data_IF_434169503284
#
_entry.id   IF_434169503284
#
_cell.length_a   1.000
_cell.length_b   1.000
_cell.length_c   1.000
_cell.angle_alpha   90.00
_cell.angle_beta   90.00
_cell.angle_gamma   90.00
#
_symmetry.space_group_name_H-M   'P 1'
#
loop_
_entity.id
_entity.type
_entity.pdbx_description
1 polymer ?
#
# COMPACT_ATOMS: atom_id res chain seq x y z
N UNK A 1 -8.44 -15.81 2.61
CA UNK A 1 -9.06 -14.44 3.02
C UNK A 1 -7.93 -14.60 4.36
N UNK A 2 -7.01 -13.26 4.50
CA UNK A 2 -5.94 -13.24 5.74
C UNK A 2 -6.25 -13.06 6.93
N UNK A 3 -7.24 -13.44 7.58
CA UNK A 3 -8.00 -13.10 8.61
C UNK A 3 -8.25 -14.73 9.74
N UNK A 4 -6.93 -15.15 10.57
CA UNK A 4 -7.34 -15.73 11.41
C UNK A 4 -8.76 -15.95 12.65
N UNK A 5 -8.70 -17.52 12.47
CA UNK A 5 -9.90 -17.09 13.94
C UNK A 5 -9.10 -16.54 14.99
N UNK A 6 -10.43 -15.78 15.37
CA UNK A 6 -10.30 -14.40 15.83
C UNK A 6 -10.43 -13.12 15.44
N UNK A 7 -10.30 -13.06 14.66
CA UNK A 7 -10.59 -12.02 13.73
C UNK A 7 -9.37 -10.76 13.44
N UNK A 8 -7.89 -11.45 13.62
CA UNK A 8 -6.82 -11.07 13.56
C UNK A 8 -6.61 -11.52 11.83
N UNK A 9 -5.75 -9.41 11.75
CA UNK A 9 -5.45 -10.03 10.30
C UNK A 9 -3.64 -10.47 10.23
N UNK A 10 -3.25 -11.42 9.31
CA UNK A 10 -2.08 -11.73 9.09
C UNK A 10 -1.45 -10.78 8.58
N UNK A 11 -0.57 -10.01 9.39
CA UNK A 11 0.13 -8.98 8.49
C UNK A 11 0.98 -9.69 7.28
N UNK A 12 1.73 -10.88 7.62
CA UNK A 12 2.76 -11.79 6.77
C UNK A 12 1.85 -12.02 5.62
N UNK A 13 0.63 -12.91 5.50
CA UNK A 13 0.35 -13.28 4.52
C UNK A 13 -1.07 -12.25 3.88
N UNK A 14 -1.20 -11.12 4.35
CA UNK A 14 -1.30 -10.63 3.74
C UNK A 14 -0.45 -9.71 2.65
N UNK A 15 0.44 -9.36 3.27
CA UNK A 15 1.66 -8.85 1.81
C UNK A 15 2.18 -10.16 1.29
N UNK A 16 2.31 -10.87 1.14
CA UNK A 16 1.95 -12.57 0.43
C UNK A 16 1.59 -12.11 -0.73
N UNK A 17 0.07 -12.24 -0.12
CA UNK A 17 -1.70 -11.99 -0.72
C UNK A 17 -1.38 -11.02 -1.57
N UNK A 18 -1.34 -9.81 -1.00
CA UNK A 18 -1.15 -8.98 -2.11
C UNK A 18 0.18 -8.80 -3.25
N UNK A 19 1.21 -8.93 -2.72
CA UNK A 19 2.18 -9.20 -3.73
C UNK A 19 1.82 -10.43 -4.91
N UNK A 20 1.61 -11.13 -4.80
CA UNK A 20 1.11 -12.27 -5.34
C UNK A 20 -0.01 -11.71 -6.55
N UNK A 21 -0.79 -11.10 -5.71
CA UNK A 21 -2.32 -10.69 -6.99
C UNK A 21 -1.36 -9.46 -7.96
N UNK A 22 -0.69 -8.51 -7.10
CA UNK A 22 -0.33 -7.55 -7.72
C UNK A 22 0.79 -7.68 -8.76
N UNK A 23 1.41 -8.98 -8.76
CA UNK A 23 2.45 -9.47 -9.89
C UNK A 23 1.80 -10.15 -10.58
N UNK A 24 0.76 -11.08 -10.70
CA UNK A 24 -0.03 -11.44 -11.59
C UNK A 24 -0.95 -10.80 -12.50
N UNK A 25 -1.66 -9.65 -11.63
CA UNK A 25 -2.23 -8.81 -12.68
C UNK A 25 -1.35 -7.98 -13.61
N UNK A 26 -0.25 -7.87 -13.18
CA UNK A 26 0.83 -7.24 -13.73
C UNK A 26 1.48 -7.89 -14.86
N UNK A 27 1.03 -9.26 -14.35
CA UNK A 27 1.44 -10.46 -15.75
C UNK A 27 0.97 -10.22 -16.91
N UNK A 28 -0.68 -10.28 -16.47
CA UNK A 28 -1.52 -9.95 -17.32
C UNK A 28 -1.88 -8.86 -18.39
N UNK A 29 -1.69 -7.91 -17.37
CA UNK A 29 -1.51 -6.55 -18.04
C UNK A 29 -0.63 -5.98 -19.22
N UNK A 30 1.15 -6.71 -18.79
CA UNK A 30 2.02 -7.11 -19.87
C UNK A 30 1.64 -7.96 -20.67
N UNK A 31 0.55 -8.74 -20.96
CA UNK A 31 -0.03 -9.09 -21.85
C UNK A 31 -0.96 -8.56 -23.04
N UNK A 32 -1.36 -7.45 -22.26
CA UNK A 32 -2.18 -6.43 -23.39
C UNK A 32 -1.13 -5.09 -23.37
N UNK A 33 -0.19 -5.58 -23.82
CA UNK A 33 0.54 -3.85 -24.14
C UNK A 33 1.08 -3.13 -23.03
N UNK A 34 0.95 -2.88 -21.70
CA UNK A 34 1.24 -2.52 -20.86
C UNK A 34 2.39 -3.35 -20.17
N UNK A 35 3.71 -3.28 -21.11
CA UNK A 35 4.94 -3.42 -21.57
C UNK A 35 6.06 -2.73 -22.61
N UNK A 36 7.47 -2.86 -22.42
CA UNK A 36 8.31 -1.93 -22.48
C UNK A 36 7.84 -1.53 -24.29
N UNK A 37 7.41 -2.04 -25.02
CA UNK A 37 7.24 -2.30 -26.41
C UNK A 37 5.67 -1.99 -26.54
N UNK A 38 4.65 -1.69 -25.78
CA UNK A 38 3.27 -1.99 -26.14
C UNK A 38 3.73 -0.22 -25.69
N UNK A 39 2.39 0.36 -24.98
CA UNK A 39 1.60 1.58 -24.99
C UNK A 39 3.19 2.33 -24.00
N UNK A 40 2.75 3.78 -24.45
CA UNK A 40 3.97 4.70 -23.50
C UNK A 40 3.91 4.17 -22.67
N UNK A 41 5.48 4.58 -21.85
CA UNK A 41 5.93 4.64 -20.34
C UNK A 41 4.81 5.31 -19.63
N UNK A 42 4.26 6.87 -19.82
CA UNK A 42 3.55 7.01 -19.09
C UNK A 42 1.82 6.89 -18.76
N UNK A 43 1.36 6.40 -19.73
CA UNK A 43 0.29 5.48 -20.01
C UNK A 43 0.53 3.90 -19.22
N UNK A 44 1.44 3.25 -19.39
CA UNK A 44 1.37 2.03 -18.46
C UNK A 44 2.04 2.16 -17.11
N UNK A 45 2.47 3.08 -16.66
CA UNK A 45 2.72 3.89 -14.86
C UNK A 45 1.61 4.19 -14.75
N UNK A 46 0.25 4.74 -15.16
CA UNK A 46 -1.35 5.34 -15.05
C UNK A 46 -2.19 3.71 -14.80
N UNK A 47 -1.82 2.88 -15.57
CA UNK A 47 -2.38 1.43 -15.86
C UNK A 47 -1.94 0.60 -14.50
N UNK A 48 -1.23 0.73 -14.04
CA UNK A 48 0.39 0.36 -12.88
C UNK A 48 -0.60 0.79 -11.49
N UNK A 49 -0.89 2.46 -11.69
CA UNK A 49 -1.30 2.82 -10.46
C UNK A 49 -2.65 2.55 -10.12
N UNK A 50 -3.73 2.61 -11.57
CA UNK A 50 -4.69 2.66 -11.16
C UNK A 50 -5.46 1.16 -11.00
N UNK A 51 -4.64 0.03 -11.37
CA UNK A 51 -5.04 -1.48 -11.33
C UNK A 51 -4.41 -2.25 -10.49
N UNK A 52 -3.32 -2.47 -10.25
CA UNK A 52 -2.03 -2.93 -9.72
C UNK A 52 -1.59 -2.69 -8.49
N UNK A 53 -1.79 -1.43 -8.60
CA UNK A 53 -1.20 -0.28 -7.17
C UNK A 53 -1.96 -0.26 -5.70
N UNK A 54 -2.87 -0.83 -6.08
CA UNK A 54 -4.36 -0.49 -5.32
C UNK A 54 -4.59 -2.51 -4.50
N UNK A 55 -3.42 -3.23 -5.81
CA UNK A 55 -3.71 -4.84 -4.83
C UNK A 55 -2.53 -4.60 -3.85
N UNK A 56 -1.65 -3.96 -3.85
CA UNK A 56 -0.19 -3.47 -3.04
C UNK A 56 -0.83 -3.17 -1.96
N UNK A 57 -1.98 -1.77 -2.34
CA UNK A 57 -2.04 -1.05 -1.44
C UNK A 57 -3.17 -1.68 -0.15
N UNK A 58 -3.78 -2.61 -0.27
CA UNK A 58 -4.91 -2.93 0.55
C UNK A 58 -4.88 -3.47 1.82
N UNK A 59 -5.10 -3.25 2.54
CA UNK A 59 -4.59 -3.06 4.35
C UNK A 59 -3.88 -2.13 4.60
N UNK A 60 -3.05 -1.48 3.96
CA UNK A 60 -1.70 -0.88 4.46
C UNK A 60 -2.33 0.38 5.55
N UNK A 61 -3.53 1.00 5.32
CA UNK A 61 -3.90 2.14 5.90
C UNK A 61 -4.05 1.77 7.21
N UNK A 62 -4.84 0.35 7.92
CA UNK A 62 -5.23 -0.13 9.09
C UNK A 62 -3.95 -1.13 9.88
N UNK A 63 -2.94 -1.72 9.24
CA UNK A 63 -1.81 -2.59 9.61
C UNK A 63 -0.65 -2.01 9.71
N UNK A 64 0.80 -2.14 11.16
CA UNK A 64 1.77 -2.28 11.06
C UNK A 64 2.18 -3.08 10.74
N UNK A 65 3.73 -2.93 9.53
CA UNK A 65 4.51 -3.59 8.94
C UNK A 65 5.96 -3.48 9.78
N UNK A 66 6.42 -4.91 9.33
CA UNK A 66 7.92 -4.81 9.75
C UNK A 66 8.80 -3.99 8.79
N UNK A 67 10.00 -3.79 8.57
CA UNK A 67 11.00 -2.98 7.53
C UNK A 67 11.27 -4.41 6.66
N UNK A 68 11.19 -5.43 7.20
CA UNK A 68 11.06 -6.69 6.10
C UNK A 68 9.94 -6.65 5.35
N UNK A 69 9.15 -6.58 5.64
CA UNK A 69 7.72 -6.34 5.04
C UNK A 69 7.29 -5.73 4.18
N UNK A 70 8.09 -4.05 4.33
CA UNK A 70 7.87 -2.86 3.84
C UNK A 70 9.00 -2.88 2.51
N UNK A 71 10.18 -3.87 2.54
CA UNK A 71 11.02 -4.32 1.64
C UNK A 71 10.53 -5.17 0.93
N UNK A 72 9.84 -5.93 1.25
CA UNK A 72 8.76 -7.18 0.40
C UNK A 72 8.20 -6.20 -0.93
N UNK A 73 7.39 -4.95 -0.03
CA UNK A 73 6.19 -4.58 -0.94
C UNK A 73 6.91 -3.53 -1.98
N UNK A 74 8.25 -2.91 -1.28
CA UNK A 74 9.27 -2.36 -2.41
C UNK A 74 9.42 -2.77 -3.37
N UNK A 75 9.86 -4.51 -3.20
CA UNK A 75 10.54 -5.46 -4.47
C UNK A 75 9.36 -5.48 -5.12
N UNK A 76 8.13 -5.87 -4.84
CA UNK A 76 7.17 -5.91 -5.81
C UNK A 76 6.94 -4.63 -6.73
N UNK A 77 6.84 -3.74 -5.70
CA UNK A 77 6.31 -2.31 -6.73
C UNK A 77 7.49 -2.41 -7.94
N UNK A 78 9.05 -2.39 -7.30
CA UNK A 78 9.71 -2.62 -8.07
C UNK A 78 10.33 -3.52 -9.42
N UNK A 79 9.70 -4.52 -8.95
CA UNK A 79 9.55 -5.48 -10.01
C UNK A 79 8.24 -5.22 -11.12
N UNK A 80 7.19 -4.36 -10.78
CA UNK A 80 6.30 -4.28 -11.65
C UNK A 80 7.18 -2.76 -12.42
N UNK A 81 7.64 -1.88 -11.98
CA UNK A 81 8.16 -0.61 -12.61
C UNK A 81 8.93 -0.88 -13.67
N UNK A 82 9.82 -1.98 -13.55
CA UNK A 82 11.31 -2.68 -13.89
C UNK A 82 10.48 -3.01 -15.13
N UNK A 83 9.66 -3.97 -15.21
CA UNK A 83 8.69 -4.62 -16.01
C UNK A 83 7.98 -3.56 -17.24
N UNK A 84 7.62 -2.25 -16.97
CA UNK A 84 7.11 -1.36 -17.66
C UNK A 84 8.57 -0.54 -18.65
N UNK A 85 8.93 -0.25 -17.91
CA UNK A 85 10.27 0.49 -18.64
C UNK A 85 11.15 -0.65 -19.47
N UNK A 86 11.08 -1.78 -19.27
CA UNK A 86 12.23 -2.77 -19.78
C UNK A 86 13.25 -2.65 -19.18
N UNK A 87 14.06 -2.41 -17.58
CA UNK A 87 15.00 -1.94 -16.85
C UNK A 87 15.67 -3.76 -16.71
N UNK A 88 16.55 -3.86 -16.88
CA UNK A 88 17.01 -5.34 -15.91
C UNK A 88 18.09 -4.89 -15.20
N UNK A 89 18.42 -5.93 -14.19
CA UNK A 89 19.31 -5.54 -13.26
C UNK A 89 19.81 -4.42 -12.23
N UNK A 90 20.47 -3.38 -11.81
CA UNK A 90 20.79 -3.07 -11.09
C UNK A 90 20.23 -1.40 -11.60
N UNK A 91 19.40 -1.73 -12.90
CA UNK A 91 18.76 -0.10 -13.12
C UNK A 91 17.72 0.56 -11.89
N UNK A 92 17.91 1.77 -11.55
CA UNK A 92 17.39 2.45 -10.63
C UNK A 92 15.77 2.99 -10.87
N UNK A 93 15.04 1.84 -9.68
CA UNK A 93 13.90 2.15 -9.97
C UNK A 93 13.36 3.37 -9.20
N UNK A 94 14.00 4.21 -8.59
CA UNK A 94 13.54 5.02 -7.95
C UNK A 94 13.61 6.47 -9.04
N UNK A 95 14.47 6.24 -9.59
CA UNK A 95 14.42 7.20 -10.75
C UNK A 95 13.38 7.13 -11.67
N UNK A 96 12.53 5.50 -12.28
CA UNK A 96 11.55 5.72 -12.89
C UNK A 96 10.53 6.27 -12.20
N UNK A 97 10.59 5.72 -10.47
CA UNK A 97 9.33 6.23 -9.53
C UNK A 97 9.22 7.52 -9.55
N UNK A 98 10.55 7.84 -9.86
CA UNK A 98 9.89 9.89 -9.70
C UNK A 98 9.25 10.22 -10.78
N UNK A 99 10.16 9.35 -12.35
CA UNK A 99 9.66 10.01 -13.59
C UNK A 99 7.98 9.74 -13.46
N UNK A 100 7.88 8.81 -12.70
CA UNK A 100 5.96 8.46 -13.05
C UNK A 100 5.46 9.04 -11.71
N UNK A 101 5.72 9.88 -10.97
CA UNK A 101 5.07 10.87 -9.82
C UNK A 101 4.67 9.32 -9.17
N UNK A 102 5.36 8.70 -9.03
CA UNK A 102 5.14 7.09 -7.63
C UNK A 102 5.51 7.07 -6.87
N UNK A 103 5.22 7.63 -5.29
CA UNK A 103 6.02 7.42 -4.02
C UNK A 103 6.64 5.96 -4.28
N UNK A 104 7.59 5.89 -3.04
CA UNK A 104 7.75 4.24 -3.07
C UNK A 104 6.90 4.17 -1.86
N UNK A 105 6.63 2.68 -1.69
CA UNK A 105 5.80 1.81 -0.52
C UNK A 105 6.01 2.22 1.05
N UNK A 106 7.34 2.26 1.36
CA UNK A 106 7.35 3.23 2.99
C UNK A 106 6.40 4.52 2.65
N UNK A 107 6.85 5.32 1.65
CA UNK A 107 6.12 6.71 2.08
C UNK A 107 4.31 6.13 1.69
N UNK A 108 4.57 5.43 0.84
CA UNK A 108 3.20 5.23 0.23
C UNK A 108 2.09 5.06 1.81
N UNK A 109 2.72 3.68 2.43
CA UNK A 109 1.96 3.28 3.64
C UNK A 109 1.59 4.65 4.19
N UNK A 110 2.71 5.45 4.53
CA UNK A 110 2.81 6.77 5.86
C UNK A 110 1.99 7.60 4.98
N UNK A 111 1.30 7.70 3.80
CA UNK A 111 0.81 8.51 3.35
C UNK A 111 -1.49 7.95 3.50
N UNK A 112 -0.94 6.77 3.15
CA UNK A 112 -2.24 5.99 3.65
C UNK A 112 -2.87 5.96 5.18
N UNK A 113 -1.70 5.72 5.83
CA UNK A 113 -2.06 6.04 7.14
C UNK A 113 -2.31 6.97 7.85
N UNK A 114 -1.50 8.40 7.28
CA UNK A 114 -2.47 9.84 7.27
C UNK A 114 -3.54 10.47 6.88
N UNK A 115 -3.88 9.91 5.81
CA UNK A 115 -5.49 9.82 5.11
C UNK A 115 -6.49 9.36 5.92
N UNK A 116 -5.96 7.66 6.16
CA UNK A 116 -7.05 7.39 7.11
C UNK A 116 -7.33 7.60 8.47
N UNK A 117 -6.54 8.40 9.22
CA UNK A 117 -6.41 8.60 10.42
C UNK A 117 -7.17 9.80 10.32
N UNK A 118 -6.66 10.80 9.12
CA UNK A 118 -7.53 12.55 8.82
C UNK A 118 -9.04 12.02 8.50
N UNK A 119 -9.52 11.48 7.92
CA UNK A 119 -10.55 10.74 7.74
C UNK A 119 -11.84 10.60 8.93
N UNK A 120 -10.67 9.43 9.74
CA UNK A 120 -11.44 8.85 11.06
C UNK A 120 -11.81 10.07 12.40
N UNK A 121 -11.42 11.08 12.16
CA UNK A 121 -11.45 12.66 12.35
C UNK A 121 -12.91 13.27 12.10
N UNK A 122 -12.80 13.07 10.88
CA UNK A 122 -14.20 13.87 10.33
C UNK A 122 -15.49 13.03 9.69
N UNK A 123 -15.33 11.74 10.39
CA UNK A 123 -16.68 11.04 9.91
C UNK A 123 -17.91 11.64 10.64
N UNK A 124 -19.07 11.18 10.40
CA UNK A 124 -21.09 10.92 10.72
C UNK A 124 -20.35 10.29 12.34
N UNK A 125 -21.00 11.03 13.39
CA UNK A 125 -21.71 10.34 14.38
C UNK A 125 -22.00 9.28 14.64
N UNK A 126 -22.63 8.52 13.18
CA UNK A 126 -23.60 7.74 12.97
C UNK A 126 -22.67 6.44 12.28
N UNK A 127 -21.43 7.60 11.70
CA UNK A 127 -20.33 6.17 11.00
C UNK A 127 -19.64 4.43 12.04
N UNK A 128 -20.12 3.54 11.67
CA UNK A 128 -19.66 2.76 12.46
C UNK A 128 -18.17 2.61 13.35
N UNK A 129 -17.60 3.61 12.80
CA UNK A 129 -15.91 3.67 13.45
C UNK A 129 -16.02 4.99 13.97
N UNK A 130 -17.02 6.13 13.71
CA UNK A 130 -16.77 6.84 14.69
C UNK A 130 -17.63 6.54 16.22
N UNK A 131 -18.70 5.65 15.83
CA UNK A 131 -19.04 4.81 17.03
C UNK A 131 -18.09 3.95 17.81
N UNK A 132 -17.04 3.42 17.04
CA UNK A 132 -15.98 2.57 17.80
C UNK A 132 -14.89 3.14 18.39
N UNK A 133 -14.75 3.74 17.95
CA UNK A 133 -13.57 4.90 18.32
C UNK A 133 -13.18 5.15 19.35
N UNK A 134 -13.87 5.33 20.39
CA UNK A 134 -13.72 5.36 22.07
C UNK A 134 -12.92 3.77 22.16
N UNK A 135 -13.68 2.95 22.26
CA UNK A 135 -13.21 1.41 21.95
C UNK A 135 -11.54 1.23 21.32
N UNK A 136 -11.61 1.83 20.20
CA UNK A 136 -10.24 1.25 19.66
C UNK A 136 -9.12 2.17 20.23
N UNK A 137 -9.28 3.29 20.41
CA UNK A 137 -8.40 4.17 21.52
C UNK A 137 -8.34 3.88 22.65
N UNK A 138 -8.95 2.97 23.81
CA UNK A 138 -8.94 2.47 24.55
C UNK A 138 -8.24 1.09 24.59
N UNK A 139 -8.11 0.30 23.68
CA UNK A 139 -7.33 -0.88 23.40
C UNK A 139 -5.83 -0.71 23.56
N UNK A 140 -5.27 -1.10 24.37
CA UNK A 140 -3.99 -1.21 24.62
C UNK A 140 -3.21 -2.27 23.53
N UNK A 141 -2.15 -1.73 22.94
CA UNK A 141 -1.76 -2.58 22.01
C UNK A 141 -2.66 -2.63 20.41
N UNK A 142 -3.63 -1.45 20.13
CA UNK A 142 -4.60 -1.56 19.01
C UNK A 142 -3.21 -0.59 18.09
N UNK A 143 -3.47 -0.80 16.91
CA UNK A 143 -2.53 -0.40 16.04
C UNK A 143 -2.56 1.48 16.05
N UNK A 144 -4.39 1.87 15.88
CA UNK A 144 -4.99 2.96 16.29
C UNK A 144 -4.14 3.69 17.46
N UNK A 145 -3.98 2.78 18.55
CA UNK A 145 -3.44 3.81 20.10
C UNK A 145 -1.79 4.12 19.50
N UNK A 146 -0.53 3.48 18.93
CA UNK A 146 0.16 4.09 18.64
C UNK A 146 0.22 4.67 17.53
N UNK A 147 -0.29 4.74 16.17
CA UNK A 147 -0.75 5.92 15.81
C UNK A 147 -0.90 6.51 15.74
N UNK A 148 -1.73 6.82 16.51
CA UNK A 148 -2.17 8.07 17.40
C UNK A 148 -1.33 9.12 18.14
N UNK A 149 -0.82 8.16 18.92
CA UNK A 149 0.45 8.48 19.64
C UNK A 149 1.82 9.20 18.97
N UNK A 150 1.59 8.98 17.55
CA UNK A 150 3.06 9.64 16.71
C UNK A 150 3.23 11.23 17.10
N UNK A 151 4.62 12.08 16.53
CA UNK A 151 4.38 12.80 17.11
C UNK A 151 3.67 13.95 16.23
N UNK A 152 3.39 13.55 15.09
CA UNK A 152 2.29 13.80 14.14
C UNK A 152 1.20 14.61 14.39
N UNK A 153 0.84 13.84 15.55
CA UNK A 153 -1.02 13.97 16.01
C UNK A 153 -1.18 13.76 17.49
N UNK A 154 -0.03 14.44 17.90
CA UNK A 154 -0.47 14.40 19.52
C UNK A 154 -0.58 16.00 19.71
N UNK A 155 -0.94 16.98 18.59
CA UNK A 155 -1.50 18.32 19.04
C UNK A 155 -3.11 18.13 18.36
N UNK A 156 -3.68 17.33 17.74
CA UNK A 156 -4.88 16.98 17.34
C UNK A 156 -5.99 16.13 18.23
#
# INVERSE_FOLDING_TARGET
MSFKPGGHLDPEELIQCNTRKALATMNMLSSVDVNPSGFSKVLCTKFYAHIVRPQLEYGLAINRFTVSQLHALEEAQNSCIKKIYGARGKASTKVMLHISKLPLMSERVSILQAQFLFRSLYLPEDALLACLLPYIRNTKGSQWYALSRTALWKTV
#
